data_IF_832984406718
#
_entry.id   IF_832984406718
#
_cell.length_a   1.000
_cell.length_b   1.000
_cell.length_c   1.000
_cell.angle_alpha   90.00
_cell.angle_beta   90.00
_cell.angle_gamma   90.00
#
_symmetry.space_group_name_H-M   'P 1'
#
loop_
_entity.id
_entity.type
_entity.pdbx_description
1 polymer ?
#
# COMPACT_ATOMS: atom_id res chain seq x y z
N UNK A 1 -20.34 -0.74 -12.21
CA UNK A 1 -20.03 -1.93 -11.69
C UNK A 1 -19.74 -2.05 -10.58
N UNK A 2 -20.65 -2.64 -9.65
CA UNK A 2 -20.68 -3.57 -8.84
C UNK A 2 -20.05 -5.00 -8.71
N UNK A 3 -18.62 -5.72 -7.89
CA UNK A 3 -18.27 -6.76 -8.04
C UNK A 3 -17.24 -6.80 -6.56
N UNK A 4 -18.33 -8.49 -6.21
CA UNK A 4 -17.39 -8.61 -5.01
C UNK A 4 -17.07 -9.18 -5.06
N UNK A 5 -15.36 -9.18 -3.70
CA UNK A 5 -14.36 -9.52 -3.52
C UNK A 5 -13.91 -10.18 -2.31
N UNK A 6 -13.12 -11.40 -2.79
CA UNK A 6 -13.09 -12.61 -1.54
C UNK A 6 -11.43 -12.35 -1.26
N UNK A 7 -11.05 -12.15 -0.21
CA UNK A 7 -9.73 -12.07 1.00
C UNK A 7 -9.30 -12.53 1.53
N UNK A 8 -7.89 -13.13 2.17
CA UNK A 8 -7.53 -13.36 2.72
C UNK A 8 -6.59 -12.25 3.84
N UNK A 9 -6.19 -12.89 5.39
CA UNK A 9 -5.27 -12.33 5.80
C UNK A 9 -4.29 -12.38 5.59
N UNK A 10 -3.33 -11.60 6.06
CA UNK A 10 -1.45 -11.84 5.30
C UNK A 10 -0.75 -11.90 6.78
N UNK A 11 -0.09 -12.92 7.00
CA UNK A 11 0.74 -13.92 8.36
C UNK A 11 -0.71 -13.27 9.47
N UNK A 12 -0.31 -13.19 10.55
CA UNK A 12 -0.82 -13.09 11.60
C UNK A 12 -2.27 -11.56 11.95
N UNK A 13 -2.04 -10.89 11.03
CA UNK A 13 -2.62 -9.97 10.84
C UNK A 13 -4.72 -10.57 10.90
N UNK A 14 -5.08 -9.19 11.76
CA UNK A 14 -6.64 -9.55 11.99
C UNK A 14 -7.45 -8.61 10.77
N UNK A 15 -6.97 -8.31 10.10
CA UNK A 15 -7.43 -7.14 9.12
C UNK A 15 -6.88 -7.29 7.28
N UNK A 16 -7.82 -6.73 6.57
CA UNK A 16 -7.10 -6.68 4.75
C UNK A 16 -5.68 -5.84 5.19
N UNK A 17 -4.74 -6.34 4.26
CA UNK A 17 -3.90 -5.81 4.31
C UNK A 17 -4.38 -5.10 2.90
N UNK A 18 -3.47 -3.61 2.98
CA UNK A 18 -3.98 -2.65 2.14
C UNK A 18 -3.38 -2.38 0.72
N UNK A 19 -1.81 -3.60 0.81
CA UNK A 19 -1.34 -3.78 -0.81
C UNK A 19 -2.19 -4.93 -1.25
N UNK A 20 -2.85 -6.13 -0.48
CA UNK A 20 -3.96 -7.12 -1.35
C UNK A 20 -4.96 -6.44 -2.26
N UNK A 21 -5.54 -5.48 -1.55
CA UNK A 21 -6.76 -4.53 -2.37
C UNK A 21 -5.72 -3.90 -3.94
N UNK A 22 -4.71 -3.48 -3.06
CA UNK A 22 -4.07 -2.58 -4.74
C UNK A 22 -3.54 -3.27 -5.47
N UNK A 23 -3.04 -4.62 -5.40
CA UNK A 23 -3.02 -5.98 -6.31
C UNK A 23 -3.89 -6.30 -7.08
N UNK A 24 -5.05 -6.40 -6.12
CA UNK A 24 -6.47 -6.92 -6.90
C UNK A 24 -6.96 -5.58 -7.88
N UNK A 25 -6.86 -4.29 -7.20
CA UNK A 25 -7.44 -3.21 -8.49
C UNK A 25 -6.18 -3.35 -9.50
N UNK A 26 -4.99 -3.46 -9.28
CA UNK A 26 -4.34 -3.63 -10.65
C UNK A 26 -4.57 -4.83 -11.56
N UNK A 27 -4.90 -5.58 -11.08
CA UNK A 27 -5.63 -7.28 -11.75
C UNK A 27 -6.89 -6.97 -12.64
N UNK A 28 -7.54 -5.82 -11.66
CA UNK A 28 -8.85 -5.69 -12.43
C UNK A 28 -8.88 -4.86 -13.45
N UNK A 29 -7.65 -3.88 -13.60
CA UNK A 29 -7.31 -2.84 -14.17
C UNK A 29 -6.81 -3.27 -15.27
N UNK A 30 -5.97 -4.11 -15.69
CA UNK A 30 -5.15 -4.57 -16.29
C UNK A 30 -3.59 -4.52 -16.27
N UNK A 31 -3.22 -4.57 -17.85
CA UNK A 31 -1.96 -4.47 -17.29
C UNK A 31 -1.00 -3.27 -17.79
N UNK A 32 -1.54 -2.00 -18.18
CA UNK A 32 -1.47 -0.54 -18.53
C UNK A 32 -1.38 0.49 -17.51
N UNK A 33 -2.05 0.35 -15.88
CA UNK A 33 -2.39 1.31 -15.03
C UNK A 33 -1.71 2.66 -15.06
N UNK A 34 -2.20 3.49 -15.15
CA UNK A 34 -1.47 5.23 -15.24
C UNK A 34 -2.10 5.49 -13.85
N UNK A 35 -1.19 6.99 -13.75
CA UNK A 35 -1.71 8.05 -12.73
C UNK A 35 -2.99 7.04 -11.91
N UNK A 36 -2.21 6.37 -10.94
CA UNK A 36 -2.88 5.88 -9.56
C UNK A 36 -2.88 6.58 -8.62
N UNK A 37 -4.06 6.80 -7.55
CA UNK A 37 -3.84 7.11 -6.85
C UNK A 37 -5.01 6.56 -5.64
N UNK A 38 -4.00 5.88 -4.93
CA UNK A 38 -4.77 4.76 -4.04
C UNK A 38 -4.92 5.63 -2.59
N UNK A 39 -6.05 5.22 -1.61
CA UNK A 39 -6.10 5.46 -0.74
C UNK A 39 -6.75 4.95 0.09
N UNK A 40 -6.21 4.28 1.53
CA UNK A 40 -7.08 3.39 2.33
C UNK A 40 -7.64 4.56 3.42
N UNK A 41 -8.21 4.48 3.85
CA UNK A 41 -9.24 4.96 4.97
C UNK A 41 -9.44 4.47 6.18
N UNK A 42 -9.65 3.04 6.22
CA UNK A 42 -9.74 2.18 7.17
C UNK A 42 -8.94 0.66 7.22
N UNK A 43 -8.83 0.50 8.23
CA UNK A 43 -9.20 -1.39 8.04
C UNK A 43 -10.28 -2.34 8.01
N UNK A 44 -10.16 -3.05 7.57
CA UNK A 44 -11.64 -3.96 7.85
C UNK A 44 -11.14 -5.58 8.12
N UNK A 45 -12.10 -6.21 9.12
CA UNK A 45 -11.77 -7.51 8.78
C UNK A 45 -12.38 -8.61 8.11
N UNK A 46 -13.01 -7.60 7.51
CA UNK A 46 -14.84 -7.84 6.58
C UNK A 46 -14.40 -8.07 4.53
N UNK A 47 -14.70 -8.77 4.15
CA UNK A 47 -14.88 -8.58 2.90
C UNK A 47 -15.25 -7.41 1.88
N UNK A 48 -15.24 -7.49 0.76
CA UNK A 48 -15.31 -5.96 -0.10
C UNK A 48 -15.84 -5.77 -1.26
N UNK A 49 -16.82 -4.91 -1.75
CA UNK A 49 -17.61 -4.75 -2.95
C UNK A 49 -16.97 -3.79 -3.41
N UNK A 50 -16.34 -3.82 -4.74
CA UNK A 50 -16.37 -2.64 -5.45
C UNK A 50 -16.99 -2.29 -6.32
N UNK A 51 -17.13 -0.46 -6.40
CA UNK A 51 -18.32 -0.02 -6.86
C UNK A 51 -17.52 1.16 -7.91
N UNK A 52 -18.27 1.50 -9.03
CA UNK A 52 -18.27 2.87 -9.34
C UNK A 52 -18.21 4.61 -9.31
N UNK A 53 -19.93 3.96 -8.41
CA UNK A 53 -20.40 5.45 -7.70
C UNK A 53 -20.29 5.30 -6.27
N UNK A 54 -20.09 5.95 -6.39
CA UNK A 54 -19.57 7.00 -4.75
C UNK A 54 -20.70 6.46 -3.63
N UNK A 55 -20.31 5.56 -2.35
CA UNK A 55 -20.39 4.98 -1.69
C UNK A 55 -21.68 6.19 -1.15
N UNK A 56 -23.17 5.76 -0.47
CA UNK A 56 -23.65 6.38 0.46
C UNK A 56 -23.14 7.04 1.80
N UNK A 57 -23.11 7.62 2.87
CA UNK A 57 -22.67 7.86 4.03
C UNK A 57 -22.65 7.10 4.71
N UNK A 58 -23.23 5.75 4.81
CA UNK A 58 -23.77 4.85 5.64
C UNK A 58 -23.37 3.72 5.51
N UNK A 59 -22.06 3.81 3.88
CA UNK A 59 -21.36 2.65 3.67
C UNK A 59 -20.38 2.78 4.40
N UNK A 60 -19.39 1.69 4.60
CA UNK A 60 -18.25 1.93 5.33
C UNK A 60 -16.92 1.63 4.14
N UNK A 61 -16.66 2.94 3.41
CA UNK A 61 -15.61 2.98 2.90
C UNK A 61 -13.99 2.55 2.89
N UNK A 62 -13.72 1.51 3.11
CA UNK A 62 -12.75 1.13 3.41
C UNK A 62 -11.17 1.49 2.65
N UNK A 63 -11.18 2.03 1.21
CA UNK A 63 -10.02 2.39 0.33
C UNK A 63 -10.86 2.92 -0.91
N UNK A 64 -10.53 3.87 -1.88
CA UNK A 64 -11.17 4.75 -2.95
C UNK A 64 -9.59 4.67 -3.90
N UNK A 65 -9.57 4.42 -5.00
CA UNK A 65 -8.71 4.24 -5.97
C UNK A 65 -8.83 5.24 -7.20
N UNK A 66 -8.22 5.41 -7.68
CA UNK A 66 -8.14 6.75 -9.14
C UNK A 66 -7.25 6.33 -9.49
N UNK A 67 -7.56 6.29 -11.48
CA UNK A 67 -6.47 6.31 -12.12
C UNK A 67 -7.28 7.13 -13.58
N UNK A 68 -6.60 6.60 -14.80
CA UNK A 68 -6.77 7.28 -16.04
C UNK A 68 -8.50 7.08 -16.36
N UNK A 69 -8.96 5.99 -15.87
CA UNK A 69 -10.08 5.17 -16.30
C UNK A 69 -11.06 5.47 -15.33
N UNK A 70 -11.19 6.08 -14.60
CA UNK A 70 -11.96 6.85 -13.48
C UNK A 70 -11.65 6.12 -12.29
N UNK A 71 -12.79 5.93 -11.04
CA UNK A 71 -12.70 6.13 -9.89
C UNK A 71 -13.47 4.91 -9.24
N UNK A 72 -13.07 3.75 -8.03
CA UNK A 72 -13.42 3.03 -7.77
C UNK A 72 -13.32 2.56 -5.95
N UNK A 73 -14.06 2.82 -5.68
CA UNK A 73 -14.58 3.14 -4.13
C UNK A 73 -14.52 1.45 -3.65
N UNK A 74 -13.97 0.81 -2.24
CA UNK A 74 -13.74 -0.72 -1.83
C UNK A 74 -14.67 -0.04 -0.91
N UNK A 75 -16.12 -1.02 -0.48
CA UNK A 75 -17.17 -0.81 0.39
C UNK A 75 -16.77 -2.05 1.54
N UNK A 76 -16.67 -1.63 2.43
CA UNK A 76 -17.17 -3.20 3.36
C UNK A 76 -18.34 -4.25 3.01
N UNK A 77 -18.41 -5.27 2.84
CA UNK A 77 -19.80 -5.92 3.42
C UNK A 77 -19.56 -6.61 4.20
N UNK A 78 -20.80 -6.90 5.05
CA UNK A 78 -21.40 -7.63 6.03
C UNK A 78 -20.74 -9.70 6.40
N UNK A 79 -19.63 -9.44 5.52
CA UNK A 79 -19.13 -10.84 5.10
C UNK A 79 -17.60 -10.95 6.27
N UNK A 80 -17.10 -11.37 7.20
CA UNK A 80 -15.88 -11.63 7.50
C UNK A 80 -15.31 -12.78 6.97
N UNK A 81 -14.20 -12.05 6.71
CA UNK A 81 -12.50 -12.38 6.56
C UNK A 81 -12.03 -13.86 7.34
N UNK A 82 -12.24 -15.13 7.25
CA UNK A 82 -11.84 -16.19 7.87
C UNK A 82 -10.74 -16.87 7.34
N UNK A 83 -10.09 -16.75 6.49
CA UNK A 83 -8.95 -17.39 5.71
C UNK A 83 -7.50 -16.45 6.04
N UNK A 84 -6.78 -17.17 6.24
CA UNK A 84 -5.20 -16.63 6.24
C UNK A 84 -3.87 -17.34 4.97
N UNK A 85 -3.37 -16.52 4.68
CA UNK A 85 -2.00 -16.67 4.05
C UNK A 85 -0.85 -16.43 4.74
N UNK A 86 0.28 -17.23 4.65
CA UNK A 86 1.84 -17.14 5.39
C UNK A 86 2.04 -15.68 4.76
N UNK A 87 2.63 -14.92 5.24
CA UNK A 87 3.45 -13.29 4.76
C UNK A 87 4.67 -13.23 5.54
N UNK A 88 5.91 -13.32 5.10
CA UNK A 88 6.86 -13.24 5.93
C UNK A 88 7.84 -11.95 5.48
N UNK A 89 7.00 -10.57 6.17
CA UNK A 89 7.47 -9.54 5.54
C UNK A 89 8.73 -9.09 6.20
N UNK A 90 9.45 -10.26 7.24
CA UNK A 90 10.98 -9.88 7.57
C UNK A 90 11.80 -10.47 6.56
N UNK A 91 11.68 -11.87 5.65
CA UNK A 91 12.02 -11.81 4.30
C UNK A 91 12.06 -11.24 3.38
N UNK A 92 11.11 -10.14 3.02
CA UNK A 92 10.77 -9.35 2.31
C UNK A 92 11.96 -8.02 2.43
N UNK A 93 11.88 -7.11 3.61
CA UNK A 93 12.70 -6.27 4.27
C UNK A 93 14.42 -7.07 3.86
N UNK A 94 14.73 -7.97 4.28
CA UNK A 94 16.17 -8.40 4.39
C UNK A 94 16.32 -8.48 3.00
N UNK A 95 16.10 -8.05 2.20
CA UNK A 95 16.15 -8.53 0.53
C UNK A 95 16.23 -6.38 0.16
N UNK A 96 16.14 -5.72 0.82
CA UNK A 96 16.36 -4.08 0.75
C UNK A 96 17.67 -3.49 1.32
N UNK A 97 18.13 -2.45 1.07
CA UNK A 97 19.32 -1.94 1.17
C UNK A 97 18.97 -0.38 1.78
N UNK A 98 19.46 -0.10 3.26
CA UNK A 98 19.14 0.66 3.58
C UNK A 98 19.93 2.09 3.66
N UNK A 99 19.98 2.95 3.66
CA UNK A 99 20.76 4.14 3.50
C UNK A 99 20.07 4.79 4.75
N UNK A 100 20.86 5.21 5.78
CA UNK A 100 19.81 5.89 6.75
C UNK A 100 20.86 7.21 6.78
N UNK A 101 22.25 7.23 5.63
CA UNK A 101 22.64 8.61 5.89
C UNK A 101 21.61 9.56 5.04
N UNK A 102 20.98 8.87 3.82
CA UNK A 102 20.27 9.41 2.74
C UNK A 102 18.75 9.13 3.12
N UNK A 103 18.65 8.96 4.38
CA UNK A 103 17.09 8.32 4.34
C UNK A 103 16.37 7.68 3.47
N UNK A 104 17.38 6.52 2.99
CA UNK A 104 16.87 6.22 1.88
C UNK A 104 16.52 4.44 2.02
N UNK A 105 15.81 4.27 1.33
CA UNK A 105 15.96 2.23 0.69
C UNK A 105 15.98 1.93 -0.46
N UNK A 106 16.59 1.41 -0.70
CA UNK A 106 16.54 0.65 -1.83
C UNK A 106 15.99 -0.74 -2.17
N UNK A 107 15.05 -0.98 -3.13
CA UNK A 107 14.44 -1.89 -3.13
C UNK A 107 14.53 -2.60 -4.61
N UNK A 108 14.69 -4.19 -4.58
CA UNK A 108 14.98 -4.83 -6.23
C UNK A 108 13.81 -4.80 -7.14
N UNK A 109 13.98 -5.17 -8.37
CA UNK A 109 13.24 -5.08 -9.17
C UNK A 109 12.69 -6.66 -9.39
N UNK A 110 13.09 -7.50 -8.70
CA UNK A 110 12.28 -9.06 -8.73
C UNK A 110 12.27 -9.14 -7.12
N UNK A 111 11.16 -9.14 -6.29
CA UNK A 111 10.87 -9.29 -4.78
C UNK A 111 10.25 -10.77 -4.63
N UNK A 112 10.09 -11.70 -5.61
CA UNK A 112 9.51 -12.54 -5.58
C UNK A 112 9.63 -13.94 -4.26
N UNK A 113 8.46 -14.57 -3.85
CA UNK A 113 7.21 -14.60 -4.10
C UNK A 113 6.31 -12.92 -3.47
N UNK A 114 6.74 -11.61 -3.23
CA UNK A 114 6.13 -11.12 -2.89
C UNK A 114 5.55 -9.72 -4.21
N UNK A 115 4.96 -9.08 -4.05
CA UNK A 115 4.55 -8.13 -5.09
C UNK A 115 5.36 -6.73 -4.97
N UNK A 116 5.31 -6.18 -5.91
CA UNK A 116 5.77 -4.46 -5.88
C UNK A 116 5.05 -3.60 -4.69
N UNK A 117 4.10 -3.87 -5.01
CA UNK A 117 3.54 -2.57 -4.06
C UNK A 117 3.75 -3.26 -2.14
N UNK A 118 3.65 -4.74 -2.29
CA UNK A 118 4.06 -5.23 -1.11
C UNK A 118 5.69 -4.61 -0.56
N UNK A 119 6.01 -4.43 -1.22
CA UNK A 119 7.90 -4.49 -1.38
C UNK A 119 7.85 -2.85 -0.93
N UNK A 120 7.14 -1.84 -1.75
CA UNK A 120 6.67 -0.26 -1.07
C UNK A 120 6.28 -0.02 0.03
N UNK A 121 5.31 -0.79 0.23
CA UNK A 121 5.12 -0.83 1.85
C UNK A 121 5.79 -1.00 2.97
N UNK A 122 6.12 -2.40 2.49
CA UNK A 122 6.98 -2.77 3.96
C UNK A 122 8.65 -2.29 4.05
N UNK A 123 9.19 -1.53 2.25
CA UNK A 123 10.39 -0.80 2.70
C UNK A 123 10.10 1.03 3.05
N UNK A 124 8.91 1.23 3.32
CA UNK A 124 9.01 2.71 3.55
C UNK A 124 8.64 2.23 5.29
N UNK A 125 7.51 1.57 5.51
CA UNK A 125 7.70 1.27 7.07
C UNK A 125 8.82 1.04 7.59
N UNK A 126 9.68 0.26 6.95
CA UNK A 126 11.22 -0.28 7.65
C UNK A 126 11.84 1.38 7.68
N UNK A 127 12.00 1.83 6.70
CA UNK A 127 12.99 3.26 6.81
C UNK A 127 12.50 3.97 8.14
N UNK A 128 11.10 4.18 8.21
CA UNK A 128 10.20 5.12 8.96
C UNK A 128 10.79 4.68 10.21
N UNK A 129 11.19 3.28 10.67
CA UNK A 129 11.23 2.77 12.08
C UNK A 129 12.77 3.03 12.04
N UNK A 130 13.80 2.57 10.75
CA UNK A 130 15.16 3.43 10.92
C UNK A 130 15.40 5.57 11.13
N UNK A 131 15.00 6.41 10.59
CA UNK A 131 14.56 6.89 10.55
C UNK A 131 13.97 7.70 12.35
N UNK A 132 13.16 7.20 12.73
CA UNK A 132 13.02 7.08 14.28
C UNK A 132 12.85 6.01 15.29
N UNK A 133 14.44 6.06 15.39
CA UNK A 133 14.66 4.64 16.29
C UNK A 133 14.03 5.19 17.59
N UNK A 134 13.79 3.74 18.65
CA UNK A 134 12.99 3.78 20.10
C UNK A 134 12.04 4.13 20.37
N UNK A 135 10.81 4.93 19.28
CA UNK A 135 9.45 5.34 18.90
C UNK A 135 8.87 4.22 18.97
N UNK A 136 8.18 3.14 19.53
CA UNK A 136 6.93 2.39 19.10
C UNK A 136 5.90 2.87 18.36
N UNK A 137 6.18 3.58 17.19
CA UNK A 137 4.83 4.13 16.35
C UNK A 137 4.52 3.06 15.68
N UNK A 138 2.99 2.70 15.40
CA UNK A 138 1.92 2.14 14.18
C UNK A 138 2.12 2.99 13.13
N UNK A 139 3.15 2.39 12.66
CA UNK A 139 3.26 3.23 11.15
C UNK A 139 1.84 2.27 10.53
N UNK A 140 0.88 3.10 9.75
CA UNK A 140 0.22 2.57 8.62
C UNK A 140 0.14 3.20 7.25
N UNK A 141 0.07 2.52 6.40
CA UNK A 141 0.12 2.64 4.86
C UNK A 141 -1.30 3.80 4.66
N UNK A 142 -1.67 4.72 3.98
CA UNK A 142 -2.67 5.79 4.33
C UNK A 142 -2.63 5.58 2.87
N UNK A 143 -1.94 5.87 2.14
CA UNK A 143 -1.90 6.51 0.02
C UNK A 143 -0.61 6.32 -0.27
N UNK A 144 -0.78 5.79 -1.62
CA UNK A 144 0.61 5.72 -2.45
C UNK A 144 -0.45 6.74 -3.91
N UNK A 145 0.80 7.82 -4.60
CA UNK A 145 0.30 8.52 -5.76
C UNK A 145 1.10 7.57 -6.88
N UNK A 146 1.08 7.02 -8.00
CA UNK A 146 1.98 6.67 -8.79
C UNK A 146 1.63 7.01 -10.08
N UNK A 147 3.09 7.55 -11.41
CA UNK A 147 2.86 7.28 -12.41
C UNK A 147 2.37 6.17 -13.06
N UNK A 148 3.05 5.07 -12.99
CA UNK A 148 3.06 3.52 -13.02
C UNK A 148 3.27 2.88 -11.82
N UNK A 149 2.69 1.66 -12.22
CA UNK A 149 3.56 1.10 -11.10
C UNK A 149 4.94 0.51 -11.87
N UNK A 150 6.02 0.68 -10.71
CA UNK A 150 7.52 0.47 -11.26
C UNK A 150 8.06 -0.78 -11.32
N UNK A 151 8.65 -1.68 -12.30
CA UNK A 151 8.82 -2.86 -12.47
C UNK A 151 10.61 -3.01 -12.36
N UNK A 152 11.44 -1.98 -12.49
CA UNK A 152 12.78 -2.03 -11.98
C UNK A 152 12.97 -1.40 -10.89
N UNK A 153 14.15 -1.43 -10.56
CA UNK A 153 14.90 -1.62 -8.76
C UNK A 153 14.51 -0.03 -8.62
N UNK A 154 13.97 0.40 -7.29
CA UNK A 154 13.39 1.45 -7.14
C UNK A 154 13.81 1.72 -5.69
N UNK A 155 14.19 3.41 -5.47
CA UNK A 155 14.83 4.03 -4.23
C UNK A 155 13.24 4.45 -3.44
N UNK A 156 12.85 4.44 -2.16
CA UNK A 156 12.43 5.21 -1.41
C UNK A 156 13.05 5.70 -0.72
N UNK A 157 12.73 7.30 -0.71
CA UNK A 157 13.61 7.86 -0.12
C UNK A 157 12.66 9.28 0.88
N UNK A 158 12.74 9.19 2.28
CA UNK A 158 12.04 9.83 3.16
C UNK A 158 11.80 11.34 2.19
N UNK A 159 10.62 12.23 2.33
CA UNK A 159 10.66 13.45 1.92
C UNK A 159 10.39 14.48 3.05
N UNK A 160 9.50 14.17 4.00
CA UNK A 160 9.08 14.79 5.22
C UNK A 160 7.78 14.70 5.60
N UNK A 161 7.74 15.15 7.38
CA UNK A 161 6.63 14.87 7.81
C UNK A 161 5.50 16.26 7.58
N UNK A 162 4.30 15.83 7.53
CA UNK A 162 2.66 17.02 7.31
C UNK A 162 1.99 16.48 8.19
N UNK A 163 1.98 17.02 8.91
CA UNK A 163 1.04 16.84 10.44
C UNK A 163 1.60 15.40 10.85
N UNK A 164 0.68 14.41 11.23
CA UNK A 164 0.50 12.74 12.07
C UNK A 164 1.05 12.23 11.10
N UNK A 165 1.23 12.46 9.59
CA UNK A 165 1.94 11.70 7.90
C UNK A 165 3.35 11.71 7.72
N UNK A 166 3.76 10.68 7.07
CA UNK A 166 5.16 11.07 6.57
C UNK A 166 4.96 10.56 5.16
N UNK A 167 5.72 11.07 4.76
CA UNK A 167 5.54 10.95 2.67
C UNK A 167 6.88 10.89 2.39
N UNK A 168 7.02 10.00 1.60
CA UNK A 168 8.32 9.34 0.78
C UNK A 168 7.86 9.57 -0.72
N UNK A 169 9.12 9.76 -1.15
CA UNK A 169 9.25 9.59 -2.67
C UNK A 169 10.21 8.40 -3.49
N UNK A 170 9.31 8.07 -3.82
CA UNK A 170 9.28 6.76 -5.44
C UNK A 170 10.48 7.42 -6.15
N UNK A 171 11.36 6.81 -6.83
CA UNK A 171 12.21 6.82 -7.83
C UNK A 171 12.73 5.64 -8.34
N UNK A 172 12.44 6.02 -9.66
CA UNK A 172 12.90 4.68 -10.62
C UNK A 172 13.58 5.20 -11.40
N UNK A 173 14.75 4.41 -11.50
CA UNK A 173 15.81 5.05 -12.54
C UNK A 173 16.28 6.75 -12.15
N UNK A 174 16.43 7.08 -10.86
CA UNK A 174 16.82 8.18 -10.68
C UNK A 174 15.24 9.49 -10.91
N UNK A 175 14.35 8.86 -11.39
CA UNK A 175 13.10 10.00 -11.76
C UNK A 175 12.06 9.51 -10.63
N UNK A 176 11.61 10.29 -9.98
CA UNK A 176 10.15 10.22 -9.32
C UNK A 176 9.12 9.56 -9.96
N UNK A 177 8.76 8.73 -9.95
CA UNK A 177 7.67 8.15 -10.12
C UNK A 177 6.40 8.18 -9.33
N UNK A 178 6.41 8.51 -8.13
CA UNK A 178 5.80 8.71 -7.41
C UNK A 178 5.88 8.67 -5.88
N UNK A 179 4.91 8.57 -4.71
CA UNK A 179 4.73 9.13 -3.39
C UNK A 179 4.27 8.45 -2.87
N UNK A 180 4.68 7.88 -1.55
CA UNK A 180 3.95 7.03 -0.42
C UNK A 180 3.79 7.28 0.54
N UNK A 181 2.94 7.61 1.47
CA UNK A 181 2.16 7.99 2.97
C UNK A 181 2.04 7.08 3.40
N UNK A 182 2.45 7.62 4.79
CA UNK A 182 1.86 6.51 6.37
C UNK A 182 1.14 7.54 7.15
N UNK A 183 0.43 7.35 8.02
CA UNK A 183 0.43 7.79 8.98
C UNK A 183 0.27 6.79 10.18
N UNK A 184 0.19 8.09 11.23
CA UNK A 184 0.16 6.99 13.02
C UNK A 184 -1.01 7.18 13.35
N UNK A 185 -1.00 5.31 13.62
CA UNK A 185 -2.47 5.13 14.26
C UNK A 185 -1.94 5.29 16.01
N UNK A 186 -2.94 6.15 16.54
CA UNK A 186 -2.77 5.97 18.20
C UNK A 186 -3.52 5.40 18.50
#
# INVERSE_FOLDING_TARGET
MNTEREFQFRGDRKYLQSASLFDDLIRLRGTDVKNIDFKFHQKTGKQVLYADVRPDSQDQLVAEWKDALGRIFVIERDVPITEALPYDEPALVGKFELDIASRSISIPAVVVPFTKIEALVAGFKHLLKAVYPGYERKYVFVRTRLKHLPEEDVVLRYSRDIGDFYQGDILSNSENVGQIFFGEWK
#
